data_IF_414078325879
#
_entry.id   IF_414078325879
#
_cell.length_a   1.000
_cell.length_b   1.000
_cell.length_c   1.000
_cell.angle_alpha   90.00
_cell.angle_beta   90.00
_cell.angle_gamma   90.00
#
_symmetry.space_group_name_H-M   'P 1'
#
loop_
_entity.id
_entity.type
_entity.pdbx_description
1 polymer ?
#
# COMPACT_ATOMS: atom_id res chain seq x y z
N UNK A 1 -13.85 -5.63 -8.89
CA UNK A 1 -13.27 -5.55 -7.51
C UNK A 1 -14.21 -4.86 -6.09
N UNK A 2 -14.36 -5.28 -5.24
CA UNK A 2 -15.23 -4.92 -4.50
C UNK A 2 -14.53 -3.64 -3.54
N UNK A 3 -14.93 -2.85 -3.09
CA UNK A 3 -14.30 -1.78 -2.25
C UNK A 3 -13.67 -1.96 -1.14
N UNK A 4 -13.99 -3.49 -0.56
CA UNK A 4 -13.77 -4.06 0.83
C UNK A 4 -11.96 -4.45 0.06
N UNK A 5 -11.93 -5.50 -1.02
CA UNK A 5 -10.31 -5.45 -1.37
C UNK A 5 -9.64 -4.61 -1.71
N UNK A 6 -10.22 -3.73 -2.51
CA UNK A 6 -9.29 -2.06 -2.15
C UNK A 6 -8.67 -2.18 -1.18
N UNK A 7 -9.64 -1.37 -0.21
CA UNK A 7 -9.00 -1.13 0.90
C UNK A 7 -8.58 -1.70 1.66
N UNK A 8 -8.22 -3.32 1.93
CA UNK A 8 -7.38 -4.63 2.13
C UNK A 8 -5.67 -3.78 1.51
N UNK A 9 -5.95 -3.95 0.01
CA UNK A 9 -4.93 -4.25 -0.75
C UNK A 9 -4.11 -2.95 -0.47
N UNK A 10 -4.48 -1.16 -0.46
CA UNK A 10 -3.83 -0.39 -0.26
C UNK A 10 -3.68 -0.16 1.13
N UNK A 11 -4.20 -0.61 2.18
CA UNK A 11 -4.02 0.01 3.58
C UNK A 11 -3.33 -1.17 3.62
N UNK A 12 -3.93 -2.51 3.76
CA UNK A 12 -3.27 -3.94 5.00
C UNK A 12 -2.36 -4.18 4.86
N UNK A 13 -2.29 -4.90 3.08
CA UNK A 13 -1.75 -6.03 2.13
C UNK A 13 -0.37 -5.06 2.28
N UNK A 14 1.06 -5.75 2.96
CA UNK A 14 2.29 -5.33 2.81
C UNK A 14 2.79 -6.11 1.67
N UNK A 15 3.90 -5.58 0.71
CA UNK A 15 4.35 -6.09 -0.66
C UNK A 15 5.64 -6.05 -0.43
N UNK A 16 6.09 -7.74 -0.43
CA UNK A 16 7.81 -7.48 -0.78
C UNK A 16 8.07 -6.57 -1.78
N UNK A 17 7.90 -6.31 -2.75
CA UNK A 17 8.01 -5.59 -4.09
C UNK A 17 8.26 -3.93 -3.38
N UNK A 18 7.89 -3.67 -2.03
CA UNK A 18 7.64 -2.17 -1.95
C UNK A 18 8.29 -2.14 -0.18
N UNK A 19 9.24 -3.46 -0.22
CA UNK A 19 10.29 -3.79 0.73
C UNK A 19 8.77 -3.79 1.96
N UNK A 20 8.06 -4.48 1.86
CA UNK A 20 7.20 -4.98 3.25
C UNK A 20 6.09 -3.90 3.37
N UNK A 21 6.19 -2.75 2.28
CA UNK A 21 4.97 -1.62 2.74
C UNK A 21 3.71 -1.64 2.10
N UNK A 22 3.00 -1.34 2.75
CA UNK A 22 1.71 -1.04 2.08
C UNK A 22 1.57 0.02 0.60
N UNK A 23 0.87 -0.06 -0.42
CA UNK A 23 0.65 0.91 -1.31
C UNK A 23 0.80 2.21 -0.62
N UNK A 24 0.07 2.72 0.25
CA UNK A 24 -0.41 4.09 0.54
C UNK A 24 0.40 4.74 1.19
N UNK A 25 1.42 3.85 2.65
CA UNK A 25 2.90 4.04 3.02
C UNK A 25 4.35 3.90 1.84
N UNK A 26 3.99 3.38 0.88
CA UNK A 26 5.39 3.58 -0.15
C UNK A 26 4.91 5.10 -0.86
N UNK A 27 3.51 5.19 -1.57
CA UNK A 27 3.24 6.55 -1.99
C UNK A 27 3.50 7.66 -0.79
N UNK A 28 3.54 7.66 -0.05
CA UNK A 28 4.10 8.80 1.41
C UNK A 28 5.14 8.66 1.48
N UNK A 29 5.79 7.82 1.47
CA UNK A 29 7.46 8.15 1.33
C UNK A 29 8.11 8.46 0.35
N UNK A 30 7.49 8.28 -0.49
CA UNK A 30 7.61 8.67 -2.15
C UNK A 30 7.47 10.26 -2.56
N UNK A 31 6.29 10.74 -1.55
CA UNK A 31 6.20 11.97 -1.57
C UNK A 31 6.96 12.92 -0.66
N UNK A 32 7.27 12.43 -0.03
CA UNK A 32 7.91 12.86 1.21
C UNK A 32 9.49 13.29 1.18
N UNK A 33 10.20 13.03 -0.32
CA UNK A 33 11.43 12.86 -0.65
C UNK A 33 11.44 13.91 -1.94
#
# INVERSE_FOLDING_TARGET
MTEEWLTIYNTERPHEALNNMTPIEYKTLKQAA
#
